data_IF_894047438687
#
_entry.id   IF_894047438687
#
_cell.length_a   1.000
_cell.length_b   1.000
_cell.length_c   1.000
_cell.angle_alpha   90.00
_cell.angle_beta   90.00
_cell.angle_gamma   90.00
#
_symmetry.space_group_name_H-M   'P 1'
#
loop_
_entity.id
_entity.type
_entity.pdbx_description
1 polymer ?
#
# COMPACT_ATOMS: atom_id res chain seq x y z
N UNK A 1 8.85 -29.75 -54.53
CA UNK A 1 8.22 -28.36 -54.30
C UNK A 1 7.64 -28.20 -52.77
N UNK A 2 8.36 -27.15 -51.79
CA UNK A 2 8.38 -27.31 -50.68
C UNK A 2 7.57 -26.32 -49.99
N UNK A 3 6.71 -26.38 -48.67
CA UNK A 3 6.76 -25.41 -48.30
C UNK A 3 6.62 -26.39 -46.42
N UNK A 4 7.40 -25.64 -45.63
CA UNK A 4 7.72 -26.34 -44.34
C UNK A 4 6.25 -25.22 -43.60
N UNK A 5 5.40 -25.67 -43.20
CA UNK A 5 4.34 -25.52 -41.92
C UNK A 5 5.39 -24.99 -41.09
N UNK A 6 5.05 -23.50 -40.79
CA UNK A 6 5.53 -22.84 -39.34
C UNK A 6 4.80 -22.79 -38.34
N UNK A 7 5.36 -23.70 -37.51
CA UNK A 7 4.40 -23.79 -36.34
C UNK A 7 4.62 -22.59 -35.44
N UNK A 8 3.91 -21.94 -35.42
CA UNK A 8 3.86 -20.83 -34.62
C UNK A 8 3.34 -21.10 -33.27
N UNK A 9 4.06 -21.83 -32.47
CA UNK A 9 3.49 -22.04 -30.86
C UNK A 9 3.37 -20.94 -29.88
N UNK A 10 2.66 -20.58 -30.10
CA UNK A 10 1.64 -19.31 -29.73
C UNK A 10 2.22 -19.08 -27.74
N UNK A 11 3.18 -18.89 -27.36
CA UNK A 11 3.74 -18.80 -25.89
C UNK A 11 2.79 -17.48 -25.80
N UNK A 12 1.26 -18.08 -25.18
CA UNK A 12 0.39 -17.02 -24.76
C UNK A 12 -0.31 -17.91 -23.82
N UNK A 13 0.33 -18.80 -22.63
CA UNK A 13 -0.42 -19.57 -21.87
C UNK A 13 -0.08 -19.39 -20.25
N UNK A 14 0.69 -18.03 -19.89
CA UNK A 14 1.24 -17.78 -19.03
C UNK A 14 0.99 -16.39 -18.28
N UNK A 15 0.05 -15.78 -18.88
CA UNK A 15 -0.22 -14.75 -18.23
C UNK A 15 -1.73 -13.91 -17.63
N UNK A 16 -2.11 -15.24 -18.02
CA UNK A 16 -4.03 -14.42 -17.38
C UNK A 16 -3.55 -16.18 -15.95
N UNK A 17 -2.95 -16.76 -15.84
CA UNK A 17 -3.32 -17.59 -14.82
C UNK A 17 -2.53 -17.01 -13.28
N UNK A 18 -2.38 -16.02 -13.33
CA UNK A 18 -2.51 -15.47 -12.21
C UNK A 18 -2.90 -14.88 -11.07
N UNK A 19 -4.75 -15.01 -11.76
CA UNK A 19 -5.67 -14.23 -11.77
C UNK A 19 -6.40 -15.13 -10.69
N UNK A 20 -6.21 -16.53 -10.42
CA UNK A 20 -6.82 -17.13 -9.48
C UNK A 20 -6.11 -18.09 -9.15
N UNK A 21 -5.05 -17.49 -7.86
CA UNK A 21 -4.44 -18.18 -6.82
C UNK A 21 -4.70 -17.61 -5.43
N UNK A 22 -5.64 -18.16 -4.76
CA UNK A 22 -5.87 -17.69 -3.21
C UNK A 22 -6.19 -16.48 -2.74
N UNK A 23 -7.78 -16.62 -2.08
CA UNK A 23 -8.53 -16.03 -1.40
C UNK A 23 -7.73 -15.49 0.00
N UNK A 24 -6.45 -14.72 -0.17
CA UNK A 24 -5.63 -14.15 0.71
C UNK A 24 -5.78 -12.29 0.87
N UNK A 25 -5.97 -11.69 1.56
CA UNK A 25 -5.24 -10.28 0.84
C UNK A 25 -3.56 -10.44 0.65
N UNK A 26 -2.70 -9.98 -0.39
CA UNK A 26 -1.82 -10.27 -0.68
C UNK A 26 -0.63 -9.01 0.12
N UNK A 27 -0.23 -9.57 1.35
CA UNK A 27 0.40 -8.17 2.04
C UNK A 27 1.26 -7.10 1.91
N UNK A 28 2.34 -7.58 0.58
CA UNK A 28 3.34 -6.73 0.04
C UNK A 28 2.59 -5.56 -0.89
N UNK A 29 1.01 -6.40 -1.95
CA UNK A 29 0.46 -5.02 -2.81
C UNK A 29 -0.65 -4.53 -1.92
N UNK A 30 -1.07 -4.73 -1.07
CA UNK A 30 -1.82 -3.84 0.28
C UNK A 30 -0.71 -2.80 0.90
N UNK A 31 0.23 -3.21 1.23
CA UNK A 31 0.94 -2.32 2.04
C UNK A 31 1.67 -1.46 1.09
N UNK A 32 2.14 -1.77 0.05
CA UNK A 32 3.11 -0.72 -0.92
C UNK A 32 1.87 0.33 -1.50
N UNK A 33 0.65 -0.13 -1.85
CA UNK A 33 -0.50 0.74 -2.70
C UNK A 33 -1.11 1.36 -1.62
N UNK A 34 -0.96 0.94 -0.14
CA UNK A 34 -1.63 2.12 0.97
C UNK A 34 -0.43 3.08 1.39
N UNK A 35 1.02 2.61 1.22
CA UNK A 35 1.69 3.27 1.74
C UNK A 35 2.14 4.69 0.66
N UNK A 36 2.07 4.02 -0.44
CA UNK A 36 2.28 5.04 -1.89
C UNK A 36 0.88 6.27 -1.47
N UNK A 37 -0.75 5.77 -1.46
CA UNK A 37 -1.92 6.35 -0.70
C UNK A 37 -1.00 7.52 0.24
N UNK A 38 -0.59 7.18 1.01
CA UNK A 38 -0.60 7.64 2.61
C UNK A 38 0.39 8.62 2.41
N UNK A 39 1.73 8.33 1.83
CA UNK A 39 2.64 9.11 0.74
C UNK A 39 2.30 10.29 0.41
N UNK A 40 1.45 10.11 -0.94
CA UNK A 40 1.04 11.07 -1.43
C UNK A 40 0.15 12.19 -0.64
N UNK A 41 -0.88 11.49 0.39
CA UNK A 41 -1.92 12.36 1.03
C UNK A 41 -0.73 13.14 1.95
N UNK A 42 0.27 12.98 2.92
CA UNK A 42 0.68 13.33 2.99
C UNK A 42 1.39 14.49 2.88
N UNK A 43 2.17 14.36 1.45
CA UNK A 43 2.67 15.18 0.70
C UNK A 43 1.59 16.49 0.28
N UNK A 44 0.33 16.08 -0.01
CA UNK A 44 -0.89 17.40 -0.30
C UNK A 44 -1.66 17.76 1.03
N UNK A 45 -1.14 17.16 2.35
CA UNK A 45 -1.24 17.63 3.36
C UNK A 45 -0.24 19.03 3.62
N UNK A 46 1.42 18.94 3.46
CA UNK A 46 2.36 19.80 3.83
C UNK A 46 2.29 20.71 3.18
N UNK A 47 1.43 20.55 1.76
CA UNK A 47 1.17 21.27 0.86
C UNK A 47 0.06 22.39 1.24
N UNK A 48 -0.91 22.17 1.82
CA UNK A 48 -1.67 22.67 2.35
C UNK A 48 -1.61 23.57 3.24
N UNK A 49 -0.82 23.06 4.55
CA UNK A 49 -0.33 23.54 5.55
C UNK A 49 0.58 25.00 5.03
N UNK A 50 1.05 24.98 3.97
CA UNK A 50 1.80 26.07 3.31
C UNK A 50 0.87 27.18 2.86
N UNK A 51 0.50 26.70 1.99
CA UNK A 51 -0.93 27.62 1.62
C UNK A 51 -1.53 28.08 2.95
N UNK A 52 -1.96 27.65 3.29
CA UNK A 52 -3.22 27.93 4.50
C UNK A 52 -2.56 28.01 5.86
N UNK A 53 -1.24 29.01 6.30
CA UNK A 53 -0.91 28.52 7.49
C UNK A 53 -1.86 28.99 8.97
N UNK A 54 -3.43 29.45 8.40
CA UNK A 54 -3.89 30.10 9.85
C UNK A 54 -4.60 28.50 10.57
N UNK A 55 -4.87 27.34 9.39
CA UNK A 55 -5.08 26.35 9.73
C UNK A 55 -4.32 24.87 9.65
N UNK A 56 -2.92 25.48 10.66
CA UNK A 56 -1.66 24.46 10.46
C UNK A 56 -2.42 23.70 11.48
N UNK A 57 -2.12 22.49 10.21
CA UNK A 57 -2.08 21.46 10.90
C UNK A 57 -0.73 20.20 11.72
N UNK A 58 0.29 21.26 11.54
CA UNK A 58 1.46 20.58 12.25
C UNK A 58 1.55 20.85 13.51
N UNK A 59 0.92 21.19 14.28
CA UNK A 59 1.21 20.88 15.95
C UNK A 59 0.62 19.40 16.12
N UNK A 60 -0.04 19.20 15.11
CA UNK A 60 -0.34 17.24 15.41
C UNK A 60 0.39 16.40 15.28
N UNK A 61 1.64 16.90 14.43
CA UNK A 61 2.54 16.03 13.80
C UNK A 61 3.56 16.01 14.70
N UNK A 62 4.26 17.48 15.00
CA UNK A 62 5.05 17.51 16.20
C UNK A 62 4.60 16.10 17.50
N UNK A 63 3.52 16.41 18.16
CA UNK A 63 3.38 15.22 19.40
C UNK A 63 3.47 13.89 18.82
N UNK A 64 3.33 13.62 17.18
CA UNK A 64 3.43 12.32 16.81
C UNK A 64 4.90 12.23 16.98
N UNK A 65 5.63 13.31 16.41
CA UNK A 65 7.29 12.40 16.14
C UNK A 65 7.93 13.77 17.20
N UNK A 66 8.66 13.42 18.26
CA UNK A 66 9.63 13.97 19.01
C UNK A 66 11.09 14.03 18.42
N UNK A 67 11.27 15.88 17.56
CA UNK A 67 12.04 15.65 16.57
C UNK A 67 11.61 16.50 15.10
N UNK A 68 10.48 16.92 15.61
CA UNK A 68 9.93 17.33 14.12
C UNK A 68 10.04 18.91 14.14
N UNK A 69 11.34 19.47 13.51
CA UNK A 69 10.83 20.90 13.69
C UNK A 69 10.37 21.63 13.05
N UNK A 70 9.42 22.38 12.25
CA UNK A 70 8.67 23.04 10.91
C UNK A 70 10.18 23.91 10.30
N UNK A 71 9.71 22.79 8.81
CA UNK A 71 10.18 23.72 7.48
C UNK A 71 11.50 23.16 7.49
N UNK A 72 12.01 22.54 8.34
CA UNK A 72 13.32 21.43 7.96
C UNK A 72 13.24 20.31 7.00
N UNK A 73 14.31 20.36 6.16
CA UNK A 73 13.75 19.13 4.80
C UNK A 73 14.54 18.18 5.49
N UNK A 74 14.89 17.64 6.64
CA UNK A 74 15.07 16.44 6.77
C UNK A 74 13.96 15.98 7.61
N UNK A 75 13.38 17.04 8.56
CA UNK A 75 11.92 16.42 8.92
C UNK A 75 10.67 16.07 7.92
N UNK A 76 10.99 16.79 6.90
CA UNK A 76 9.27 16.07 5.58
C UNK A 76 10.03 15.07 5.83
N UNK A 77 11.16 14.09 4.92
CA UNK A 77 11.74 13.02 4.99
C UNK A 77 11.28 11.90 6.01
N UNK A 78 11.26 12.42 7.02
CA UNK A 78 11.22 11.76 8.15
C UNK A 78 9.85 11.61 8.67
N UNK A 79 8.72 12.46 8.36
CA UNK A 79 7.27 12.25 8.20
C UNK A 79 6.57 11.72 7.04
N UNK A 80 7.68 11.22 5.77
CA UNK A 80 7.62 10.66 4.52
C UNK A 80 7.59 9.10 4.93
N UNK A 81 8.98 8.98 5.53
CA UNK A 81 8.93 7.64 5.87
C UNK A 81 7.93 7.01 6.74
N UNK A 82 7.83 7.52 8.06
CA UNK A 82 7.08 7.02 9.08
C UNK A 82 5.63 7.22 8.88
N UNK A 83 5.55 7.73 7.81
CA UNK A 83 3.63 7.81 7.42
C UNK A 83 3.48 6.46 6.36
N UNK A 84 5.01 6.25 5.68
CA UNK A 84 4.85 4.76 4.95
C UNK A 84 4.89 3.79 5.81
N UNK A 85 5.55 4.08 6.92
CA UNK A 85 6.22 2.81 8.14
C UNK A 85 4.76 2.30 8.72
N UNK A 86 3.91 3.22 8.70
CA UNK A 86 2.53 3.16 9.44
C UNK A 86 1.12 2.09 8.60
N UNK A 87 1.65 3.03 7.21
CA UNK A 87 0.95 2.01 6.41
C UNK A 87 1.13 0.72 5.83
N UNK A 88 2.86 0.43 6.31
CA UNK A 88 3.08 -1.28 6.41
C UNK A 88 2.30 -1.41 7.43
N UNK A 89 2.65 -1.38 8.71
CA UNK A 89 1.90 -1.42 10.04
C UNK A 89 0.64 -1.96 10.06
N UNK A 90 0.02 -1.14 9.31
CA UNK A 90 -1.66 -1.37 9.45
C UNK A 90 -1.62 -2.70 8.38
N UNK A 91 -1.21 -2.84 7.54
CA UNK A 91 -0.91 -4.23 6.62
C UNK A 91 -0.68 -4.99 6.84
N UNK A 92 0.33 -5.16 7.90
CA UNK A 92 0.93 -6.58 8.55
C UNK A 92 -0.23 -6.87 9.79
N UNK A 93 -1.01 -6.30 10.60
CA UNK A 93 -1.59 -6.15 11.17
C UNK A 93 -3.20 -6.23 10.67
N UNK A 94 -4.03 -6.10 9.49
CA UNK A 94 -5.10 -6.34 8.87
C UNK A 94 -4.95 -7.48 8.13
N UNK A 95 -3.94 -7.31 7.07
CA UNK A 95 -4.10 -8.67 5.94
C UNK A 95 -4.13 -10.06 6.69
N UNK A 96 -3.10 -10.12 7.79
CA UNK A 96 -3.82 -11.72 8.44
C UNK A 96 -4.83 -12.37 9.36
N UNK A 97 -5.22 -10.92 10.07
CA UNK A 97 -6.35 -10.76 10.83
C UNK A 97 -8.08 -10.88 10.26
N UNK A 98 -7.52 -9.40 8.74
CA UNK A 98 -8.64 -10.71 7.86
C UNK A 98 -8.17 -11.90 6.84
N UNK A 99 -7.35 -12.47 6.58
CA UNK A 99 -7.26 -13.72 6.49
C UNK A 99 -7.80 -15.02 7.40
N UNK A 100 -7.94 -14.46 8.88
CA UNK A 100 -8.23 -15.31 10.16
C UNK A 100 -9.81 -15.32 9.78
N UNK A 101 -10.16 -14.47 9.83
CA UNK A 101 -11.85 -14.00 10.02
C UNK A 101 -12.42 -14.23 8.78
N UNK A 102 -11.63 -14.24 7.74
CA UNK A 102 -12.19 -15.15 6.00
C UNK A 102 -11.99 -16.43 6.10
N UNK A 103 -11.11 -17.20 6.98
CA UNK A 103 -11.13 -18.44 6.92
C UNK A 103 -12.38 -18.94 8.09
N UNK A 104 -12.64 -18.36 9.30
CA UNK A 104 -13.96 -18.73 9.94
C UNK A 104 -14.80 -18.86 9.38
N UNK A 105 -15.36 -17.49 8.99
CA UNK A 105 -16.51 -17.07 8.25
C UNK A 105 -16.95 -18.89 6.88
N UNK A 106 -16.02 -19.03 6.24
CA UNK A 106 -16.19 -20.08 5.42
C UNK A 106 -16.34 -21.50 6.10
N UNK A 107 -15.73 -21.80 6.98
CA UNK A 107 -16.08 -22.88 8.40
C UNK A 107 -17.64 -22.96 8.77
N UNK A 108 -18.14 -22.07 9.04
CA UNK A 108 -18.87 -22.27 9.13
C UNK A 108 -20.60 -21.86 8.62
N UNK A 109 -20.41 -22.06 7.45
CA UNK A 109 -21.36 -21.87 6.56
C UNK A 109 -20.68 -23.32 5.65
N UNK A 110 -20.21 -24.60 6.19
CA UNK A 110 -19.96 -25.71 6.00
C UNK A 110 -20.55 -26.83 6.56
N UNK A 111 -21.00 -26.14 8.40
CA UNK A 111 -21.37 -27.10 9.42
C UNK A 111 -23.05 -26.77 9.22
#
# INVERSE_FOLDING_TARGET
MAEPAMTVQSRTGNSVQAITAVRQIPLVTFGTSFGIFLAITYVLCVGHDLLFPAQAMHPSWERLLPGFIWLDWPSFILGLIESFAYAWYVALIFCPLFNFLAARTKRGRQA
#
